data_IF_003155373105
#
_entry.id   IF_003155373105
#
_cell.length_a   1.000
_cell.length_b   1.000
_cell.length_c   1.000
_cell.angle_alpha   90.00
_cell.angle_beta   90.00
_cell.angle_gamma   90.00
#
_symmetry.space_group_name_H-M   'P 1'
#
loop_
_entity.id
_entity.type
_entity.pdbx_description
1 polymer ?
#
# COMPACT_ATOMS: atom_id res chain seq x y z
N UNK A 1 1.81 -1.25 25.95
CA UNK A 1 2.50 -0.93 25.27
C UNK A 1 2.97 0.95 25.57
N UNK A 2 4.27 1.34 25.65
CA UNK A 2 4.13 2.66 25.22
C UNK A 2 4.81 3.32 23.39
N UNK A 3 4.32 4.15 23.16
CA UNK A 3 4.54 4.77 22.04
C UNK A 3 5.49 5.33 22.76
N UNK A 4 6.68 5.29 21.98
CA UNK A 4 8.10 6.55 22.32
C UNK A 4 7.72 7.77 21.97
N UNK A 5 6.78 8.45 22.49
CA UNK A 5 6.16 10.03 22.09
C UNK A 5 4.63 10.23 21.53
N UNK A 6 4.04 10.89 20.99
CA UNK A 6 3.12 11.38 20.19
C UNK A 6 3.71 11.40 19.18
N UNK A 7 2.87 11.01 17.89
CA UNK A 7 3.07 11.02 16.55
C UNK A 7 3.87 12.51 16.19
N UNK A 8 4.38 12.53 15.15
CA UNK A 8 4.97 13.75 14.62
C UNK A 8 4.63 14.15 13.29
N UNK A 9 4.05 15.23 12.75
CA UNK A 9 4.34 15.19 11.25
C UNK A 9 5.95 15.16 10.63
N UNK A 10 5.75 14.46 9.59
CA UNK A 10 7.36 14.56 9.14
C UNK A 10 7.35 15.69 7.75
N UNK A 11 6.42 15.63 7.54
CA UNK A 11 6.02 16.36 5.84
C UNK A 11 4.94 17.05 5.73
N UNK A 12 4.62 18.31 5.70
CA UNK A 12 3.51 19.03 5.22
C UNK A 12 2.93 19.08 3.73
N UNK A 13 1.84 19.50 3.96
CA UNK A 13 1.71 19.69 2.57
C UNK A 13 1.92 20.80 1.73
N UNK A 14 2.23 21.29 0.75
CA UNK A 14 2.66 22.34 -0.12
C UNK A 14 1.52 22.98 -0.84
N UNK A 15 1.62 24.08 -0.18
CA UNK A 15 -0.09 25.19 -0.54
C UNK A 15 -0.81 24.65 -0.13
N UNK A 16 -1.94 24.52 -0.98
CA UNK A 16 -3.37 23.83 -1.13
C UNK A 16 -3.38 22.42 -2.00
N UNK A 17 -1.67 21.46 -1.72
CA UNK A 17 -1.84 20.13 -2.50
C UNK A 17 -2.01 19.55 -0.99
N UNK A 18 -1.42 18.12 -0.97
CA UNK A 18 -1.75 17.30 -0.44
C UNK A 18 -0.17 16.42 -0.73
N UNK A 19 0.17 15.60 0.57
CA UNK A 19 0.96 14.77 0.41
C UNK A 19 0.48 13.39 1.14
N UNK A 20 0.33 12.07 0.34
CA UNK A 20 -0.21 10.71 0.28
C UNK A 20 0.25 9.29 0.02
N UNK A 21 0.23 8.40 0.16
CA UNK A 21 0.42 7.23 -0.18
C UNK A 21 1.86 7.04 0.32
N UNK A 22 1.71 6.66 1.77
CA UNK A 22 3.37 6.53 2.18
C UNK A 22 3.82 4.78 1.85
N UNK A 23 4.68 4.72 1.20
CA UNK A 23 5.35 3.02 0.90
C UNK A 23 6.80 3.71 1.57
N UNK A 24 6.64 2.36 2.47
CA UNK A 24 8.48 2.19 3.36
C UNK A 24 9.31 0.99 3.09
N UNK A 25 10.15 1.41 3.05
CA UNK A 25 10.97 0.48 2.76
C UNK A 25 12.72 -0.18 3.13
N UNK A 26 13.13 -0.84 3.41
CA UNK A 26 14.70 -0.83 3.69
C UNK A 26 15.27 -1.62 2.93
N UNK A 27 16.00 -0.81 1.90
CA UNK A 27 16.81 -0.97 0.87
C UNK A 27 18.02 -1.63 1.42
N UNK A 28 18.93 -2.88 0.42
CA UNK A 28 19.98 -3.85 0.95
C UNK A 28 21.21 -2.59 1.44
N UNK A 29 21.35 -1.65 1.83
CA UNK A 29 22.64 -1.10 2.13
C UNK A 29 21.45 -0.42 3.74
N UNK A 30 20.86 -0.85 4.15
CA UNK A 30 20.13 -0.66 5.58
C UNK A 30 19.85 0.79 5.45
N UNK A 31 19.36 1.19 4.52
CA UNK A 31 18.80 2.99 4.31
C UNK A 31 17.75 1.92 4.51
N UNK A 32 16.42 3.23 5.31
CA UNK A 32 15.43 3.62 5.34
C UNK A 32 14.31 4.31 4.20
N UNK A 33 14.03 4.52 3.55
CA UNK A 33 13.22 5.07 2.29
C UNK A 33 11.65 4.78 2.57
N UNK A 34 11.60 6.59 2.09
CA UNK A 34 9.63 6.67 2.10
C UNK A 34 9.75 7.08 0.74
N UNK A 35 8.36 6.62 0.27
CA UNK A 35 8.05 7.12 -1.50
C UNK A 35 6.63 7.33 -0.55
N UNK A 36 6.38 8.35 -1.48
CA UNK A 36 4.83 9.15 -1.39
C UNK A 36 4.73 9.98 -2.52
N UNK A 37 3.12 9.90 -2.38
CA UNK A 37 2.60 11.10 -3.40
C UNK A 37 2.50 13.03 -2.93
N UNK A 38 3.16 13.37 -4.30
CA UNK A 38 3.08 14.91 -3.68
C UNK A 38 1.76 15.24 -4.93
N UNK A 39 0.51 15.44 -4.24
CA UNK A 39 -0.46 16.09 -5.24
C UNK A 39 -0.96 17.08 -5.32
N UNK A 40 -0.47 17.93 -6.38
CA UNK A 40 -0.97 19.11 -6.23
C UNK A 40 -2.71 19.50 -5.86
N UNK A 41 -3.18 20.98 -5.96
CA UNK A 41 -4.93 21.26 -5.58
C UNK A 41 -5.18 20.70 -6.82
N UNK A 42 -6.59 19.81 -7.50
CA UNK A 42 -7.37 19.80 -8.58
C UNK A 42 -7.82 21.05 -8.66
N UNK A 43 -7.60 21.08 -10.08
CA UNK A 43 -8.16 22.68 -10.41
C UNK A 43 -9.36 22.99 -10.62
N UNK A 44 -10.28 21.78 -10.39
CA UNK A 44 -11.49 21.95 -10.41
C UNK A 44 -12.41 21.83 -8.73
N UNK A 45 -11.67 21.67 -7.47
CA UNK A 45 -11.93 21.40 -6.39
C UNK A 45 -13.24 19.98 -6.13
N UNK A 46 -12.96 19.52 -6.86
CA UNK A 46 -13.13 17.49 -7.02
C UNK A 46 -12.61 16.57 -5.87
N UNK A 47 -12.22 16.81 -5.21
CA UNK A 47 -11.67 15.52 -4.13
C UNK A 47 -12.74 16.28 -3.04
N UNK A 48 -12.82 14.91 -2.35
CA UNK A 48 -13.19 14.75 -1.00
C UNK A 48 -12.66 13.26 -0.63
N UNK A 49 -12.24 13.16 0.49
CA UNK A 49 -12.05 12.06 1.50
C UNK A 49 -13.31 11.57 2.27
N UNK A 50 -13.15 10.28 2.84
CA UNK A 50 -14.57 10.02 3.76
C UNK A 50 -14.62 10.57 4.76
N UNK A 51 -14.15 12.36 4.98
CA UNK A 51 -14.48 12.78 6.22
C UNK A 51 -15.02 14.06 5.55
N UNK A 52 -15.46 14.17 4.28
CA UNK A 52 -15.69 15.05 3.51
C UNK A 52 -14.76 16.47 3.59
N UNK A 53 -13.24 16.11 4.15
CA UNK A 53 -12.21 17.32 3.47
C UNK A 53 -11.74 17.08 1.73
N UNK A 54 -11.58 18.25 1.68
CA UNK A 54 -11.69 18.35 -0.12
C UNK A 54 -9.98 18.02 0.09
N UNK A 55 -9.91 17.18 -0.45
CA UNK A 55 -8.47 16.36 -1.09
C UNK A 55 -8.40 16.51 -2.24
N UNK A 56 -7.17 16.48 -2.94
CA UNK A 56 -6.47 16.55 -4.34
C UNK A 56 -6.78 14.75 -4.94
N UNK A 57 -6.98 15.09 -5.80
CA UNK A 57 -7.97 13.64 -6.44
C UNK A 57 -7.23 12.44 -6.77
N UNK A 58 -7.23 11.74 -7.43
CA UNK A 58 -6.15 10.25 -7.31
C UNK A 58 -6.31 10.74 -9.09
N UNK A 59 -5.42 9.67 -9.92
CA UNK A 59 -4.94 9.97 -11.37
C UNK A 59 -6.60 10.05 -12.38
N UNK A 60 -6.15 11.45 -13.36
CA UNK A 60 -5.39 11.57 -13.68
C UNK A 60 -5.05 12.88 -12.96
N UNK A 61 -5.21 13.37 -12.17
CA UNK A 61 -4.70 14.57 -11.45
C UNK A 61 -3.27 14.72 -11.61
N UNK A 62 -2.20 15.30 -11.64
CA UNK A 62 -0.72 15.65 -12.35
C UNK A 62 0.34 15.40 -10.48
N UNK A 63 -0.22 14.39 -10.24
CA UNK A 63 0.58 13.58 -9.14
C UNK A 63 2.10 12.76 -9.33
N UNK A 64 2.80 13.41 -8.48
CA UNK A 64 4.51 13.07 -8.71
C UNK A 64 4.71 12.14 -7.49
N UNK A 65 5.20 10.59 -7.78
CA UNK A 65 6.26 10.12 -6.89
C UNK A 65 7.59 10.55 -6.39
N UNK A 66 7.28 11.59 -5.24
CA UNK A 66 8.83 11.71 -3.91
C UNK A 66 9.30 10.84 -3.13
N UNK A 67 10.63 10.96 -2.57
CA UNK A 67 11.01 10.31 -1.52
C UNK A 67 11.87 11.00 -0.66
N UNK A 68 11.94 10.73 0.49
CA UNK A 68 12.81 10.51 1.72
C UNK A 68 13.68 9.77 1.95
N UNK A 69 14.97 10.01 2.69
CA UNK A 69 15.72 8.58 3.73
C UNK A 69 15.71 9.19 4.92
N UNK A 70 15.31 8.23 6.26
CA UNK A 70 15.27 8.36 7.71
C UNK A 70 16.83 7.96 7.49
N UNK A 71 17.17 9.17 8.45
CA UNK A 71 18.57 8.86 9.53
C UNK A 71 18.69 7.86 10.15
N UNK A 72 20.06 7.41 10.76
CA UNK A 72 19.93 6.70 11.87
C UNK A 72 19.40 7.31 13.12
N UNK A 73 19.65 8.47 13.20
CA UNK A 73 18.92 9.37 14.19
C UNK A 73 17.34 9.40 14.38
N UNK A 74 16.99 9.02 13.46
CA UNK A 74 15.46 8.68 12.93
C UNK A 74 14.77 10.05 12.33
N UNK A 75 15.58 11.46 12.06
CA UNK A 75 14.99 12.45 10.80
C UNK A 75 15.10 12.01 9.62
N UNK A 76 14.13 12.47 8.68
CA UNK A 76 13.89 12.46 7.76
C UNK A 76 14.60 13.67 6.44
N UNK A 77 15.06 13.40 5.69
CA UNK A 77 16.08 14.01 4.91
C UNK A 77 14.70 15.13 4.05
N UNK A 78 15.21 16.51 3.46
CA UNK A 78 14.46 16.77 2.17
C UNK A 78 13.81 15.72 1.21
N UNK A 79 12.82 16.15 0.96
CA UNK A 79 12.43 15.78 -0.20
C UNK A 79 13.06 15.79 -1.72
N UNK A 80 12.77 14.52 -2.10
CA UNK A 80 13.72 14.11 -3.37
C UNK A 80 12.80 13.84 -4.76
N UNK A 81 13.08 14.76 -6.00
CA UNK A 81 12.96 13.93 -7.08
C UNK A 81 13.24 12.40 -7.23
N UNK A 82 12.21 11.19 -8.10
CA UNK A 82 13.23 10.10 -7.88
C UNK A 82 13.82 10.85 -9.84
N UNK A 83 14.59 9.98 -10.17
CA UNK A 83 15.33 10.09 -11.45
C UNK A 83 14.26 10.66 -12.66
N UNK A 84 14.67 11.32 -13.67
CA UNK A 84 13.87 12.23 -14.98
C UNK A 84 12.90 10.66 -15.51
N UNK A 85 13.49 9.60 -15.57
CA UNK A 85 12.92 8.60 -16.08
C UNK A 85 11.19 7.86 -16.41
N UNK A 86 10.86 8.33 -14.87
CA UNK A 86 9.56 8.04 -14.84
C UNK A 86 8.74 8.92 -15.96
N UNK A 87 7.35 8.91 -15.86
CA UNK A 87 6.18 9.67 -16.38
C UNK A 87 6.05 10.91 -15.85
N UNK A 88 5.40 11.96 -16.15
CA UNK A 88 5.15 13.40 -15.49
C UNK A 88 4.36 12.79 -14.27
N UNK A 89 3.07 11.91 -15.14
CA UNK A 89 2.32 11.80 -13.62
C UNK A 89 2.14 10.71 -13.28
N UNK A 90 2.29 10.34 -12.11
CA UNK A 90 2.26 8.61 -11.51
C UNK A 90 1.76 8.74 -9.84
N UNK A 91 1.66 7.82 -9.38
CA UNK A 91 0.81 7.57 -8.76
C UNK A 91 0.78 6.01 -8.19
N UNK A 92 0.82 6.19 -6.34
CA UNK A 92 0.30 4.91 -6.09
C UNK A 92 1.22 4.07 -5.65
N UNK A 93 2.89 4.16 -5.68
CA UNK A 93 3.78 3.48 -5.14
C UNK A 93 3.36 2.03 -4.34
N UNK A 94 4.21 1.12 -4.87
CA UNK A 94 4.02 -0.33 -4.46
C UNK A 94 5.31 -0.61 -4.63
N UNK A 95 6.14 -0.44 -2.88
CA UNK A 95 7.57 -1.07 -3.12
C UNK A 95 8.05 -1.89 -2.60
N UNK A 96 9.16 -2.76 -3.20
CA UNK A 96 9.67 -3.86 -2.53
C UNK A 96 10.94 -4.02 -2.41
N UNK A 97 11.97 -5.14 -1.74
CA UNK A 97 13.02 -5.30 -2.51
C UNK A 97 13.31 -6.70 -2.50
N UNK A 98 14.02 -7.13 -3.72
CA UNK A 98 14.07 -8.46 -4.23
C UNK A 98 14.85 -9.06 -3.28
N UNK A 99 15.43 -10.69 -3.29
CA UNK A 99 16.39 -11.49 -2.76
C UNK A 99 18.18 -11.05 -3.13
N UNK A 100 17.95 -10.14 -4.38
CA UNK A 100 19.12 -9.97 -5.09
C UNK A 100 19.51 -8.18 -4.63
N UNK A 101 18.63 -7.74 -3.67
CA UNK A 101 18.86 -6.81 -3.00
C UNK A 101 18.41 -5.47 -3.83
N UNK A 102 17.54 -5.47 -4.97
CA UNK A 102 17.17 -4.58 -6.15
C UNK A 102 15.73 -3.82 -5.10
N UNK A 103 15.98 -2.58 -5.27
CA UNK A 103 14.55 -2.21 -5.13
C UNK A 103 13.77 -1.73 -6.23
N UNK A 104 12.40 -2.65 -6.24
CA UNK A 104 11.06 -2.19 -7.26
C UNK A 104 10.43 -1.74 -6.70
N UNK A 105 9.80 -0.46 -7.23
CA UNK A 105 8.73 0.25 -7.09
C UNK A 105 7.58 0.41 -8.37
N UNK A 106 7.17 -0.70 -7.80
CA UNK A 106 5.53 -0.19 -9.38
C UNK A 106 4.64 0.79 -8.39
N UNK A 107 4.24 1.42 -9.67
CA UNK A 107 3.22 2.74 -9.86
C UNK A 107 2.45 2.54 -11.23
N UNK A 108 1.10 3.42 -10.88
CA UNK A 108 0.37 3.73 -12.19
C UNK A 108 0.96 4.96 -12.62
N UNK A 109 0.16 5.19 -14.15
CA UNK A 109 0.65 6.47 -14.57
C UNK A 109 -0.86 6.68 -15.51
N UNK A 110 -1.04 7.92 -16.03
CA UNK A 110 -2.33 7.41 -16.81
C UNK A 110 -2.28 8.88 -17.94
N UNK A 111 -0.81 9.48 -18.14
CA UNK A 111 -0.78 10.67 -18.99
C UNK A 111 -1.36 11.96 -19.07
N UNK A 112 -2.13 11.75 -17.55
CA UNK A 112 -3.39 13.14 -17.44
C UNK A 112 -4.24 13.11 -18.33
N UNK A 113 -4.85 11.62 -18.59
CA UNK A 113 -5.99 11.26 -19.57
C UNK A 113 -7.34 10.63 -18.49
N UNK A 114 -6.85 9.66 -17.83
CA UNK A 114 -7.51 8.46 -17.51
C UNK A 114 -7.69 8.14 -16.13
N UNK A 115 -8.75 8.08 -15.01
CA UNK A 115 -8.30 7.52 -14.23
C UNK A 115 -8.60 6.02 -14.19
N UNK A 116 -8.63 5.09 -12.62
CA UNK A 116 -9.45 3.83 -12.55
C UNK A 116 -10.38 3.53 -13.34
N UNK A 117 -11.19 4.36 -12.89
CA UNK A 117 -12.95 3.90 -13.41
C UNK A 117 -12.89 4.40 -14.72
N UNK A 118 -12.27 5.45 -15.19
CA UNK A 118 -12.44 5.54 -17.01
C UNK A 118 -11.46 4.38 -17.49
N UNK A 119 -10.36 4.11 -17.24
CA UNK A 119 -9.44 2.88 -17.93
C UNK A 119 -10.24 2.01 -18.49
N UNK A 120 -10.23 1.82 -19.67
CA UNK A 120 -10.35 0.78 -20.83
C UNK A 120 -9.11 0.17 -21.58
N UNK A 121 -9.67 -1.73 -21.81
CA UNK A 121 -8.54 -1.88 -22.03
C UNK A 121 -8.07 -2.14 -23.98
N UNK A 122 -8.98 -1.74 -24.54
CA UNK A 122 -9.01 -0.82 -26.07
C UNK A 122 -9.20 0.37 -25.74
N UNK A 123 -8.67 1.33 -25.12
CA UNK A 123 -8.95 2.59 -25.39
C UNK A 123 -8.30 3.34 -24.24
N UNK A 124 -8.21 4.24 -23.76
CA UNK A 124 -7.23 4.87 -22.84
C UNK A 124 -7.21 4.28 -21.30
N UNK A 125 -6.05 4.06 -21.37
CA UNK A 125 -5.81 2.91 -19.84
C UNK A 125 -4.72 3.77 -18.97
N UNK A 126 -4.75 2.97 -17.81
CA UNK A 126 -3.79 3.17 -16.59
C UNK A 126 -2.45 2.60 -17.40
N UNK A 127 -1.47 3.01 -17.37
CA UNK A 127 -0.26 2.43 -17.30
C UNK A 127 0.41 1.09 -16.33
N UNK A 128 0.90 0.25 -16.21
CA UNK A 128 1.68 -0.07 -15.05
C UNK A 128 3.30 0.15 -15.46
N UNK A 129 3.77 1.17 -14.27
CA UNK A 129 5.30 0.87 -14.55
C UNK A 129 6.18 0.79 -13.24
N UNK A 130 6.99 0.09 -13.96
CA UNK A 130 7.88 -0.41 -12.96
C UNK A 130 8.94 0.27 -12.83
N UNK A 131 9.56 0.71 -11.60
CA UNK A 131 11.06 1.59 -11.54
C UNK A 131 11.84 0.71 -10.86
N UNK A 132 13.24 0.31 -10.90
CA UNK A 132 13.35 -0.93 -10.39
C UNK A 132 15.38 -0.30 -10.51
N UNK A 133 16.33 -1.09 -9.25
CA UNK A 133 17.21 -0.70 -9.01
C UNK A 133 18.24 -0.65 -7.89
N UNK A 134 19.33 -0.71 -7.44
CA UNK A 134 20.25 -0.79 -6.31
C UNK A 134 19.43 0.14 -5.43
N UNK A 135 19.34 1.74 -5.82
CA UNK A 135 18.77 2.61 -4.94
C UNK A 135 17.92 3.64 -5.65
N UNK A 136 17.44 4.35 -4.74
CA UNK A 136 16.49 5.62 -5.50
C UNK A 136 16.62 6.29 -6.72
N UNK A 137 18.08 6.14 -6.43
CA UNK A 137 18.59 7.24 -6.71
C UNK A 137 19.67 6.88 -8.37
N UNK A 138 19.28 5.33 -8.43
CA UNK A 138 19.78 4.40 -9.53
C UNK A 138 18.82 3.51 -10.02
N UNK A 139 17.41 4.36 -10.40
CA UNK A 139 16.34 3.11 -11.21
C UNK A 139 16.23 3.21 -12.57
N UNK A 140 16.01 2.33 -13.25
CA UNK A 140 15.73 1.94 -14.56
C UNK A 140 14.15 1.73 -14.50
N UNK A 141 13.48 1.87 -16.20
CA UNK A 141 12.12 1.67 -16.67
C UNK A 141 11.61 0.51 -16.89
N UNK A 142 10.82 -0.36 -16.46
CA UNK A 142 10.21 -1.45 -17.35
C UNK A 142 9.05 -1.27 -17.83
N UNK A 143 7.92 -0.98 -18.68
CA UNK A 143 6.89 -0.79 -18.70
C UNK A 143 6.20 -2.04 -18.95
N UNK A 144 5.48 -2.56 -17.88
CA UNK A 144 4.87 -4.00 -17.96
C UNK A 144 3.19 -3.80 -17.92
N UNK A 145 2.77 -2.78 -18.93
CA UNK A 145 1.24 -2.32 -19.33
C UNK A 145 0.37 -3.45 -20.63
N UNK A 146 1.29 -3.16 -21.23
CA UNK A 146 0.97 -4.52 -22.18
C UNK A 146 1.07 -5.48 -21.67
N UNK A 147 2.06 -6.28 -21.45
CA UNK A 147 1.94 -7.88 -20.66
C UNK A 147 0.61 -7.93 -19.80
N UNK A 148 0.80 -6.99 -18.72
CA UNK A 148 -0.27 -7.40 -17.81
C UNK A 148 -1.66 -7.09 -18.13
N UNK A 149 -2.05 -6.43 -18.84
CA UNK A 149 -3.26 -6.24 -19.58
C UNK A 149 -3.50 -7.35 -20.79
N UNK A 150 -2.37 -7.85 -20.94
CA UNK A 150 -2.63 -9.22 -21.98
C UNK A 150 -2.75 -10.53 -20.87
N UNK A 151 -2.57 -10.58 -19.71
CA UNK A 151 -2.22 -11.64 -19.22
C UNK A 151 -3.61 -11.61 -17.78
N UNK A 152 -4.08 -10.45 -17.49
CA UNK A 152 -4.91 -10.54 -16.89
C UNK A 152 -6.79 -10.76 -17.08
N UNK A 153 -6.29 -9.66 -19.16
CA UNK A 153 -7.68 -8.92 -19.44
C UNK A 153 -9.00 -8.10 -18.88
N UNK A 154 -7.87 -7.33 -18.24
CA UNK A 154 -7.97 -6.37 -17.29
C UNK A 154 -8.69 -4.94 -18.49
N UNK A 155 -9.46 -4.29 -18.03
CA UNK A 155 -9.92 -2.71 -18.21
C UNK A 155 -9.56 -1.97 -17.41
N UNK A 156 -9.02 -2.31 -16.59
CA UNK A 156 -7.97 -1.34 -15.40
C UNK A 156 -7.29 -2.33 -14.12
N UNK A 157 -6.17 -1.75 -14.24
CA UNK A 157 -5.42 -2.11 -12.75
C UNK A 157 -4.67 -1.42 -12.43
N UNK A 158 -4.01 -1.09 -11.47
CA UNK A 158 -3.29 -0.60 -10.34
C UNK A 158 -2.20 -1.37 -9.65
N UNK A 159 -1.10 -1.20 -9.21
CA UNK A 159 -0.29 -1.79 -8.43
C UNK A 159 -0.64 -0.80 -7.01
N UNK A 160 -1.24 -2.02 -5.87
CA UNK A 160 -1.82 -1.35 -4.22
C UNK A 160 -0.35 -0.65 -3.69
N UNK A 161 -0.58 0.02 -3.20
CA UNK A 161 -0.15 1.36 -2.62
C UNK A 161 0.80 0.59 -0.88
N UNK A 162 1.84 1.70 -1.02
CA UNK A 162 2.40 0.84 0.66
C UNK A 162 3.71 -0.19 -0.26
N UNK A 163 4.46 -0.74 1.12
CA UNK A 163 5.35 -1.48 1.30
C UNK A 163 4.86 -3.02 0.80
N UNK A 164 5.89 -3.86 -0.02
CA UNK A 164 5.23 -4.97 -0.19
C UNK A 164 6.41 -5.94 0.26
N UNK A 165 6.63 -7.76 -0.38
CA UNK A 165 7.30 -8.76 0.64
C UNK A 165 8.10 -9.03 -0.54
N UNK A 166 9.19 -9.77 -0.08
CA UNK A 166 10.18 -11.03 -1.07
C UNK A 166 9.95 -11.97 -0.65
N UNK A 167 9.45 -12.97 -1.43
CA UNK A 167 9.20 -14.46 -1.49
C UNK A 167 10.27 -15.45 -2.03
N UNK A 168 10.91 -16.26 -2.10
CA UNK A 168 11.61 -16.81 -3.14
C UNK A 168 12.52 -16.28 -3.53
N UNK A 169 13.04 -15.28 -3.37
CA UNK A 169 13.75 -14.38 -3.62
C UNK A 169 13.34 -13.34 -5.21
N UNK A 170 12.12 -13.28 -5.37
CA UNK A 170 11.07 -12.70 -6.24
C UNK A 170 10.33 -11.47 -5.08
N UNK A 171 10.27 -10.08 -5.42
CA UNK A 171 9.44 -8.95 -5.00
C UNK A 171 8.01 -9.58 -5.52
N UNK A 172 6.92 -9.59 -4.62
CA UNK A 172 5.54 -9.90 -4.85
C UNK A 172 4.97 -8.26 -4.77
N UNK A 173 4.34 -7.84 -5.98
CA UNK A 173 3.72 -6.79 -6.56
C UNK A 173 1.79 -7.51 -6.47
N UNK A 174 1.27 -6.69 -5.31
CA UNK A 174 -0.12 -6.83 -5.70
C UNK A 174 -0.83 -5.76 -6.25
N UNK A 175 -1.41 -6.41 -7.67
CA UNK A 175 -2.60 -4.91 -8.62
C UNK A 175 -4.06 -5.66 -8.26
N UNK A 176 -4.74 -4.65 -7.96
CA UNK A 176 -6.48 -4.44 -8.07
C UNK A 176 -6.56 -4.81 -9.64
N UNK A 177 -7.60 -5.56 -10.13
CA UNK A 177 -7.44 -5.74 -11.64
C UNK A 177 -9.20 -5.84 -11.52
N UNK A 178 -9.75 -4.37 -12.73
CA UNK A 178 -11.00 -5.02 -13.10
C UNK A 178 -11.08 -5.45 -14.48
N UNK A 179 -12.11 -6.06 -14.49
CA UNK A 179 -12.89 -6.40 -15.60
C UNK A 179 -14.62 -6.28 -15.40
N UNK A 180 -15.20 -5.27 -16.10
CA UNK A 180 -16.42 -4.80 -16.16
C UNK A 180 -16.58 -4.03 -14.73
N UNK A 181 -17.45 -5.00 -13.88
CA UNK A 181 -17.76 -4.15 -12.76
C UNK A 181 -17.04 -5.01 -11.49
N UNK A 182 -16.56 -6.20 -11.80
CA UNK A 182 -15.52 -7.43 -10.91
C UNK A 182 -14.34 -6.54 -10.73
N UNK A 183 -13.73 -6.85 -9.78
CA UNK A 183 -12.39 -6.63 -9.32
C UNK A 183 -11.93 -7.69 -8.22
N UNK A 184 -10.45 -8.04 -8.31
CA UNK A 184 -10.32 -9.16 -8.09
C UNK A 184 -8.29 -8.28 -7.86
N UNK A 185 -7.79 -9.60 -7.15
CA UNK A 185 -6.17 -9.44 -6.53
C UNK A 185 -5.16 -10.16 -7.54
N UNK A 186 -4.62 -10.08 -8.40
CA UNK A 186 -3.33 -10.57 -8.98
C UNK A 186 -2.24 -9.94 -8.54
N UNK A 187 -1.13 -10.74 -8.32
CA UNK A 187 0.56 -10.86 -7.56
C UNK A 187 1.15 -11.08 -8.62
N UNK A 188 2.28 -9.93 -9.52
CA UNK A 188 3.12 -10.10 -10.03
C UNK A 188 4.72 -10.52 -9.66
N UNK A 189 5.31 -11.31 -9.38
CA UNK A 189 6.55 -11.64 -8.73
C UNK A 189 7.50 -10.87 -9.78
N UNK A 190 8.49 -10.54 -9.37
CA UNK A 190 9.80 -9.18 -10.23
C UNK A 190 10.60 -10.25 -9.68
N UNK A 191 11.78 -9.85 -10.05
CA UNK A 191 13.25 -10.21 -9.94
C UNK A 191 14.04 -9.12 -10.61
N UNK A 192 15.25 -8.66 -10.30
CA UNK A 192 16.18 -7.75 -11.22
C UNK A 192 15.40 -6.92 -12.22
N UNK A 193 13.97 -6.16 -11.89
CA UNK A 193 13.17 -5.55 -13.12
C UNK A 193 12.50 -6.64 -13.97
N UNK A 194 12.55 -8.33 -13.96
CA UNK A 194 11.84 -9.13 -15.12
C UNK A 194 10.68 -9.13 -14.35
N UNK A 195 9.78 -9.46 -14.92
CA UNK A 195 8.73 -10.51 -15.06
C UNK A 195 9.18 -12.19 -14.52
N UNK A 196 8.43 -12.68 -13.75
CA UNK A 196 8.70 -14.08 -13.33
C UNK A 196 7.57 -14.51 -13.81
N UNK A 197 6.59 -14.24 -12.92
CA UNK A 197 4.71 -14.85 -12.90
C UNK A 197 4.18 -13.93 -12.50
N UNK A 198 2.73 -14.07 -12.62
CA UNK A 198 1.19 -13.94 -12.03
C UNK A 198 0.64 -14.21 -11.45
N UNK A 199 -0.19 -14.45 -10.62
CA UNK A 199 -0.47 -15.56 -9.78
C UNK A 199 -2.10 -15.80 -9.99
N UNK A 200 -2.57 -16.67 -9.62
CA UNK A 200 -4.00 -17.20 -9.88
C UNK A 200 -4.86 -15.98 -9.69
N UNK A 201 -6.20 -15.28 -9.99
CA UNK A 201 -6.98 -14.43 -9.17
C UNK A 201 -7.06 -14.86 -8.41
N UNK A 202 -7.28 -13.89 -6.87
CA UNK A 202 -7.92 -13.74 -5.56
C UNK A 202 -9.07 -13.01 -5.69
N UNK A 203 -10.13 -14.09 -5.61
CA UNK A 203 -11.39 -13.48 -5.97
C UNK A 203 -11.68 -13.57 -4.33
N UNK A 204 -12.36 -12.41 -3.74
CA UNK A 204 -13.78 -12.49 -2.63
C UNK A 204 -14.57 -13.38 -2.49
N UNK A 205 -15.29 -13.19 -1.56
CA UNK A 205 -16.50 -14.37 -1.69
C UNK A 205 -17.79 -13.95 -2.61
N UNK A 206 -18.80 -14.51 -2.77
CA UNK A 206 -19.88 -13.61 -3.28
C UNK A 206 -20.11 -12.54 -3.09
N UNK A 207 -20.39 -11.22 -4.09
CA UNK A 207 -20.89 -10.04 -3.96
C UNK A 207 -19.78 -9.39 -3.35
N UNK A 208 -18.64 -9.87 -2.87
CA UNK A 208 -17.51 -9.10 -2.05
C UNK A 208 -15.98 -8.64 -2.93
N UNK A 209 -15.98 -7.30 -3.32
CA UNK A 209 -14.92 -7.29 -4.46
C UNK A 209 -13.66 -6.98 -3.75
N UNK A 210 -12.60 -7.14 -4.21
CA UNK A 210 -11.75 -7.00 -3.35
C UNK A 210 -10.74 -5.74 -4.11
N UNK A 211 -9.96 -4.51 -3.18
CA UNK A 211 -10.05 -3.87 -3.47
C UNK A 211 -8.09 -3.77 -2.67
N UNK A 212 -7.50 -2.52 -2.35
CA UNK A 212 -5.84 -2.30 -1.96
C UNK A 212 -5.79 -3.04 -0.96
N UNK A 213 -4.58 -3.93 -1.57
CA UNK A 213 -4.00 -5.61 -0.81
C UNK A 213 -2.93 -5.24 -0.39
N UNK A 214 -2.74 -5.39 0.98
CA UNK A 214 -1.17 -5.36 1.21
C UNK A 214 -0.72 -6.94 2.06
N UNK A 215 0.63 -7.34 0.90
CA UNK A 215 1.13 -8.55 1.33
C UNK A 215 1.75 -8.54 3.03
N UNK A 216 2.12 -9.70 3.31
CA UNK A 216 3.11 -9.99 3.96
C UNK A 216 3.43 -11.50 4.40
N UNK A 217 4.52 -12.01 4.82
CA UNK A 217 5.16 -13.40 5.04
C UNK A 217 4.64 -13.88 6.27
N UNK A 218 4.19 -14.97 6.73
CA UNK A 218 3.55 -15.17 8.26
C UNK A 218 3.78 -16.46 8.28
N UNK A 219 4.17 -17.35 8.67
CA UNK A 219 4.73 -18.67 8.96
C UNK A 219 5.36 -20.05 7.66
N UNK A 220 6.24 -18.66 6.91
CA UNK A 220 6.41 -19.42 5.61
C UNK A 220 5.40 -19.10 4.13
N UNK A 221 4.21 -18.69 4.73
CA UNK A 221 3.00 -18.55 3.79
C UNK A 221 3.29 -17.00 3.71
N UNK A 222 2.68 -16.62 2.28
CA UNK A 222 2.41 -15.61 1.07
C UNK A 222 0.85 -15.24 1.80
N UNK A 223 0.75 -14.19 2.71
CA UNK A 223 -0.76 -13.56 3.91
C UNK A 223 -1.22 -12.31 2.63
N UNK A 224 -2.51 -12.12 2.01
CA UNK A 224 -3.03 -11.02 1.46
C UNK A 224 -3.79 -10.72 2.01
N UNK A 225 -3.87 -9.28 2.93
CA UNK A 225 -4.77 -8.43 3.54
C UNK A 225 -5.57 -7.31 2.95
N UNK A 226 -6.28 -7.83 2.17
CA UNK A 226 -7.28 -7.04 1.13
C UNK A 226 -8.34 -6.06 1.92
N UNK A 227 -8.60 -4.93 1.42
CA UNK A 227 -9.60 -4.10 1.40
C UNK A 227 -10.92 -4.73 1.05
N UNK A 228 -11.74 -4.24 1.22
CA UNK A 228 -12.85 -4.55 0.76
C UNK A 228 -13.93 -3.18 -0.28
N UNK A 229 -14.29 -3.69 -1.18
CA UNK A 229 -14.82 -2.63 -1.98
C UNK A 229 -16.04 -2.87 -1.71
N UNK A 230 -17.36 -2.18 -1.41
CA UNK A 230 -18.65 -2.23 -1.80
C UNK A 230 -19.29 -3.70 -0.73
N UNK A 231 -19.03 -4.01 0.44
CA UNK A 231 -19.63 -5.13 1.45
C UNK A 231 -20.51 -4.28 2.01
N UNK A 232 -21.77 -4.86 1.74
CA UNK A 232 -22.87 -4.73 2.09
C UNK A 232 -23.28 -2.73 1.51
N UNK A 233 -22.47 -2.31 0.23
CA UNK A 233 -22.23 -1.21 0.01
C UNK A 233 -21.87 0.32 1.07
N UNK A 234 -20.84 0.01 2.08
CA UNK A 234 -20.42 0.42 3.01
C UNK A 234 -18.94 0.91 2.93
N UNK A 235 -18.38 -0.61 2.03
CA UNK A 235 -16.74 -0.35 1.84
C UNK A 235 -16.15 -0.36 3.45
N UNK A 236 -16.83 -0.62 4.11
CA UNK A 236 -16.37 -0.44 5.75
C UNK A 236 -16.83 -1.85 6.30
N UNK A 237 -16.19 -1.92 7.61
CA UNK A 237 -16.56 -3.39 8.30
C UNK A 237 -15.64 -4.57 8.16
N UNK A 238 -15.25 -4.58 7.89
CA UNK A 238 -14.46 -6.00 7.34
C UNK A 238 -12.93 -6.08 6.41
N UNK A 239 -12.36 -7.08 6.44
CA UNK A 239 -10.95 -7.45 5.73
C UNK A 239 -11.01 -8.41 5.24
N UNK A 240 -10.63 -9.46 3.58
CA UNK A 240 -10.44 -10.75 3.52
C UNK A 240 -9.38 -11.01 3.61
N UNK A 241 -9.08 -11.78 4.26
CA UNK A 241 -7.46 -12.64 4.20
C UNK A 241 -7.27 -13.84 3.45
N UNK A 242 -6.18 -13.71 3.13
CA UNK A 242 -5.94 -15.20 2.30
C UNK A 242 -4.66 -15.40 1.99
N UNK A 243 -4.19 -16.37 1.69
CA UNK A 243 -3.11 -17.26 2.05
C UNK A 243 -2.85 -18.09 1.24
N UNK A 244 -1.58 -18.62 0.76
CA UNK A 244 -0.85 -19.34 0.07
C UNK A 244 0.68 -19.48 -0.21
N UNK A 245 1.21 -19.58 -0.98
CA UNK A 245 2.59 -19.13 -1.53
C UNK A 245 2.55 -18.30 -2.63
N UNK A 246 1.77 -17.07 -2.66
CA UNK A 246 1.62 -16.12 -3.77
C UNK A 246 1.49 -16.19 -4.94
N UNK A 247 1.93 -17.46 -5.68
CA UNK A 247 1.28 -17.27 -6.94
C UNK A 247 -0.12 -18.60 -7.03
N UNK A 248 -0.69 -19.13 -6.24
CA UNK A 248 -1.84 -19.74 -6.00
C UNK A 248 -2.14 -19.39 -4.11
N UNK A 249 -3.54 -19.46 -3.90
CA UNK A 249 -4.22 -19.48 -3.06
C UNK A 249 -4.80 -20.41 -2.17
N UNK A 250 -4.43 -21.17 -1.19
CA UNK A 250 -4.58 -22.31 -0.17
C UNK A 250 -6.31 -21.91 0.61
N UNK A 251 -6.81 -20.64 0.87
CA UNK A 251 -7.73 -20.27 1.38
C UNK A 251 -7.63 -18.96 1.76
N UNK A 252 -8.85 -18.72 2.55
CA UNK A 252 -9.55 -17.52 2.26
C UNK A 252 -10.96 -17.36 3.38
N UNK A 253 -10.56 -16.38 4.08
CA UNK A 253 -11.75 -15.93 5.23
C UNK A 253 -12.06 -14.79 5.51
N UNK A 254 -13.05 -14.44 5.50
CA UNK A 254 -13.99 -12.61 5.66
C UNK A 254 -13.63 -12.53 7.17
N UNK A 255 -12.62 -11.34 7.70
CA UNK A 255 -12.63 -11.23 8.91
C UNK A 255 -13.05 -9.72 9.13
N UNK A 256 -14.67 -9.79 10.02
CA UNK A 256 -15.02 -9.06 10.47
C UNK A 256 -14.32 -8.02 11.30
N UNK A 257 -14.33 -6.13 11.15
CA UNK A 257 -13.44 -5.89 12.14
C UNK A 257 -13.61 -4.04 11.89
N UNK A 258 -13.71 -3.21 12.94
CA UNK A 258 -13.58 -1.71 12.76
C UNK A 258 -12.75 -1.45 11.37
N UNK A 259 -13.17 -1.28 10.41
CA UNK A 259 -12.00 -0.77 9.06
C UNK A 259 -12.87 0.10 8.26
N UNK A 260 -12.72 1.57 7.79
CA UNK A 260 -13.58 2.02 7.28
C UNK A 260 -13.18 2.17 5.59
N UNK A 261 -12.26 1.24 4.84
CA UNK A 261 -12.63 0.58 3.75
C UNK A 261 -11.45 2.08 3.38
N UNK A 262 -9.92 1.29 3.75
CA UNK A 262 -8.71 1.90 3.98
C UNK A 262 -7.82 1.49 3.55
N UNK A 263 -6.30 1.68 2.72
CA UNK A 263 -5.36 0.98 2.56
C UNK A 263 -4.50 0.87 4.34
N UNK A 264 -3.76 -0.22 4.57
CA UNK A 264 -3.73 -0.70 5.83
C UNK A 264 -2.09 -1.37 5.56
N UNK A 265 -1.57 -1.52 6.72
CA UNK A 265 -0.29 -2.39 6.25
C UNK A 265 -0.51 -3.74 7.45
N UNK A 266 -0.21 -4.97 6.30
CA UNK A 266 0.14 -5.63 7.46
C UNK A 266 1.94 -6.37 7.30
N UNK A 267 2.78 -7.13 8.72
CA UNK A 267 3.76 -7.31 9.15
C UNK A 267 3.94 -8.97 9.72
N UNK A 268 3.88 -9.96 9.44
CA UNK A 268 3.55 -11.14 9.47
C UNK A 268 2.25 -11.20 10.26
N UNK A 269 1.84 -11.27 11.72
CA UNK A 269 0.65 -11.00 12.62
C UNK A 269 0.58 -9.66 13.23
N UNK A 270 1.23 -8.78 12.69
CA UNK A 270 0.63 -7.72 12.83
C UNK A 270 -0.03 -6.62 11.63
N UNK A 271 -0.91 -5.95 12.10
CA UNK A 271 -1.72 -4.96 11.09
C UNK A 271 -2.24 -3.71 11.71
N UNK A 272 -1.39 -2.91 10.89
CA UNK A 272 -1.82 -1.38 11.08
C UNK A 272 -2.42 -0.59 9.89
N UNK A 273 -3.96 -0.46 10.86
CA UNK A 273 -5.15 -0.07 10.13
C UNK A 273 -5.71 1.72 10.88
N UNK A 274 -6.50 2.29 10.52
CA UNK A 274 -7.28 2.69 11.09
C UNK A 274 -8.49 2.09 11.31
N UNK A 275 -8.80 1.99 13.14
CA UNK A 275 -9.41 1.41 13.80
C UNK A 275 -10.75 1.91 14.22
N UNK A 276 -12.00 2.07 12.65
CA UNK A 276 -12.96 2.88 13.10
C UNK A 276 -13.72 2.58 11.73
N UNK A 277 -15.21 2.26 12.15
CA UNK A 277 -15.88 1.98 11.06
C UNK A 277 -16.68 3.29 10.17
N UNK A 278 -16.69 4.58 10.62
CA UNK A 278 -16.98 5.84 9.84
C UNK A 278 -16.10 6.56 9.83
N UNK A 279 -14.83 6.85 10.01
CA UNK A 279 -13.77 7.40 9.63
C UNK A 279 -12.65 6.96 9.70
N UNK A 280 -11.51 7.39 8.58
CA UNK A 280 -10.54 7.19 8.62
C UNK A 280 -9.33 8.09 10.11
N UNK A 281 -9.70 7.02 10.88
CA UNK A 281 -9.00 7.89 12.15
C UNK A 281 -8.50 6.78 13.08
N UNK A 282 -8.25 7.16 14.57
CA UNK A 282 -7.81 6.25 15.76
C UNK A 282 -6.66 5.16 15.24
N UNK A 283 -5.68 5.46 14.30
CA UNK A 283 -5.15 4.41 14.15
C UNK A 283 -4.66 3.63 15.72
N UNK A 284 -4.40 1.98 14.84
CA UNK A 284 -3.76 1.15 15.64
C UNK A 284 -3.23 -0.01 14.81
N UNK A 285 -2.08 -0.72 15.74
CA UNK A 285 -1.65 -1.67 15.59
C UNK A 285 -2.04 -2.79 16.38
N UNK A 286 -2.62 -3.50 15.63
CA UNK A 286 -3.47 -5.14 15.98
C UNK A 286 -2.25 -6.20 15.78
N UNK A 287 -2.47 -7.38 17.00
CA UNK A 287 -2.00 -8.60 16.70
C UNK A 287 -3.06 -9.76 16.23
N UNK A 288 -2.78 -10.19 15.11
CA UNK A 288 -3.69 -11.55 14.71
C UNK A 288 -3.47 -12.50 15.11
N UNK A 289 -4.44 -13.95 14.89
CA UNK A 289 -3.90 -15.02 15.41
C UNK A 289 -3.83 -15.51 13.52
N UNK A 290 -3.44 -16.87 13.46
CA UNK A 290 -3.19 -16.82 12.41
C UNK A 290 -4.35 -17.51 11.54
N UNK A 291 -4.99 -16.93 9.77
CA UNK A 291 -6.40 -17.09 9.34
C UNK A 291 -6.91 -18.35 9.01
N UNK A 292 -5.63 -19.18 8.96
CA UNK A 292 -5.72 -20.91 8.52
C UNK A 292 -6.18 -21.32 9.78
N UNK A 293 -5.99 -21.19 11.58
CA UNK A 293 -6.22 -21.70 12.13
C UNK A 293 -7.95 -22.07 12.31
N UNK A 294 -8.42 -20.67 11.86
CA UNK A 294 -10.00 -20.27 12.40
C UNK A 294 -10.34 -19.21 12.23
N UNK A 295 -11.32 -18.84 13.24
CA UNK A 295 -11.62 -17.54 13.21
C UNK A 295 -10.23 -16.34 13.65
N UNK A 296 -10.55 -15.75 12.71
CA UNK A 296 -9.07 -14.59 13.49
C UNK A 296 -9.67 -13.67 14.34
N UNK A 297 -8.95 -13.90 15.60
CA UNK A 297 -8.55 -13.09 16.95
C UNK A 297 -7.76 -11.86 16.30
N UNK A 298 -8.24 -10.80 17.06
CA UNK A 298 -7.09 -9.25 17.00
C UNK A 298 -7.70 -8.63 18.37
N UNK A 299 -5.95 -8.04 18.99
CA UNK A 299 -5.47 -7.71 20.20
C UNK A 299 -5.00 -6.54 19.84
N UNK A 300 -5.62 -5.12 20.41
CA UNK A 300 -4.89 -4.14 19.92
C UNK A 300 -3.74 -4.07 20.92
N UNK A 301 -2.53 -3.79 20.22
CA UNK A 301 -1.38 -3.80 20.72
C UNK A 301 -1.05 -2.52 21.27
N UNK A 302 -1.21 -1.32 20.60
CA UNK A 302 -0.89 0.16 20.50
C UNK A 302 -1.99 0.52 19.92
N UNK A 303 -2.57 2.07 20.16
CA UNK A 303 -3.03 3.01 19.53
C UNK A 303 -2.01 3.88 19.54
N UNK A 304 -2.22 4.75 17.96
CA UNK A 304 -1.42 5.71 17.55
C UNK A 304 -1.87 7.00 17.73
N UNK A 305 -3.12 7.04 18.34
CA UNK A 305 -4.12 8.15 18.56
C UNK A 305 -5.20 8.46 18.32
N UNK A 306 -6.05 9.67 18.53
CA UNK A 306 -7.11 9.77 18.38
C UNK A 306 -7.80 10.83 17.34
N UNK A 307 -6.86 11.02 16.40
CA UNK A 307 -6.93 11.89 15.36
C UNK A 307 -7.07 10.71 13.90
N UNK A 308 -7.39 11.82 12.74
CA UNK A 308 -7.05 11.67 11.35
C UNK A 308 -6.24 10.18 11.28
N UNK A 309 -6.18 9.22 10.60
CA UNK A 309 -5.45 8.20 10.21
C UNK A 309 -5.53 7.69 8.93
N UNK A 310 -5.19 8.24 7.64
CA UNK A 310 -5.47 7.50 6.33
C UNK A 310 -4.59 6.35 6.05
N UNK A 311 -4.59 6.26 4.65
CA UNK A 311 -3.17 5.15 4.35
C UNK A 311 -2.11 5.39 4.91
N UNK A 312 -1.40 3.89 5.53
CA UNK A 312 -0.76 3.52 6.46
C UNK A 312 0.30 2.70 5.83
N UNK A 313 1.81 2.43 6.13
CA UNK A 313 2.30 1.84 5.59
C UNK A 313 3.68 1.69 7.00
N UNK A 314 4.09 0.43 7.08
CA UNK A 314 5.06 0.61 8.00
C UNK A 314 6.36 -1.00 8.05
N UNK A 315 7.47 -0.55 9.01
CA UNK A 315 8.21 -1.66 8.80
C UNK A 315 8.77 -1.37 10.15
N UNK A 316 9.39 -3.17 10.25
CA UNK A 316 9.91 -3.37 11.67
C UNK A 316 11.59 -3.00 11.52
N UNK A 317 11.91 -2.60 12.93
CA UNK A 317 13.26 -2.34 13.03
C UNK A 317 13.68 -3.23 14.03
N UNK A 318 13.95 -4.25 14.67
CA UNK A 318 14.13 -4.84 15.67
C UNK A 318 13.16 -5.17 16.73
N UNK A 319 12.61 -4.62 17.43
CA UNK A 319 11.75 -4.37 18.07
C UNK A 319 11.05 -3.35 18.34
N UNK A 320 10.80 -2.35 17.56
CA UNK A 320 10.20 -1.11 16.85
C UNK A 320 9.42 -1.57 15.63
N UNK A 321 8.43 -0.61 15.34
CA UNK A 321 7.55 -0.78 14.36
C UNK A 321 7.72 0.74 13.99
N UNK A 322 8.18 1.01 12.97
CA UNK A 322 8.13 2.08 12.30
C UNK A 322 7.04 2.88 11.45
N UNK A 323 6.05 3.68 11.64
CA UNK A 323 4.71 3.60 10.93
C UNK A 323 4.59 4.58 10.38
N UNK A 324 4.40 4.95 9.05
CA UNK A 324 3.84 6.37 8.51
C UNK A 324 2.68 6.33 8.06
N UNK A 325 1.95 7.23 8.31
CA UNK A 325 0.34 7.63 7.94
C UNK A 325 -0.15 9.02 7.56
N UNK A 326 -0.93 9.03 7.10
CA UNK A 326 -1.61 10.00 6.58
C UNK A 326 -2.40 10.95 7.66
N UNK A 327 -2.30 11.81 7.50
CA UNK A 327 -3.14 12.81 9.09
C UNK A 327 -2.87 14.72 8.26
N UNK A 328 -4.01 15.26 8.77
CA UNK A 328 -4.06 16.46 8.26
C UNK A 328 -3.76 16.82 6.66
N UNK A 329 -3.60 16.15 5.93
CA UNK A 329 -3.39 16.51 4.46
C UNK A 329 -1.52 16.07 4.06
N UNK A 330 -1.22 15.59 5.20
CA UNK A 330 0.56 15.29 5.75
C UNK A 330 1.07 14.23 6.00
N UNK A 331 1.87 13.84 5.84
CA UNK A 331 2.61 12.64 6.61
C UNK A 331 3.18 12.89 8.12
N UNK A 332 2.58 12.24 8.60
CA UNK A 332 2.75 11.84 10.12
C UNK A 332 3.91 10.55 10.53
N UNK A 333 4.71 10.04 11.46
CA UNK A 333 5.20 9.04 12.01
C UNK A 333 4.97 8.95 13.28
N UNK A 334 5.12 7.38 13.68
CA UNK A 334 4.69 7.15 14.97
C UNK A 334 6.00 5.67 15.21
N UNK A 335 6.52 5.61 15.84
CA UNK A 335 7.20 4.83 16.58
C UNK A 335 6.83 3.87 17.98
N UNK A 336 6.74 2.36 17.84
CA UNK A 336 6.26 1.78 18.53
C UNK A 336 6.84 0.74 18.85
N UNK A 337 7.15 0.57 20.02
CA UNK A 337 7.81 -0.80 20.78
C UNK A 337 6.91 -2.21 20.73
N UNK A 338 6.87 -3.14 19.57
CA UNK A 338 6.03 -4.29 19.40
C UNK A 338 6.53 -5.33 20.16
N UNK A 339 7.48 -5.26 20.45
CA UNK A 339 8.07 -6.56 21.58
C UNK A 339 6.84 -7.12 22.19
N UNK A 340 7.24 -8.42 22.54
CA UNK A 340 6.09 -9.35 23.45
C UNK A 340 5.68 -8.38 24.59
N UNK A 341 4.05 -8.30 24.36
CA UNK A 341 3.93 -7.98 25.87
C UNK A 341 4.07 -9.56 26.80
N UNK A 342 4.66 -9.80 27.70
CA UNK A 342 4.82 -10.56 28.62
C UNK A 342 3.75 -10.87 29.25
N UNK A 343 2.61 -11.55 28.46
CA UNK A 343 0.98 -11.85 29.74
C UNK A 343 1.56 -12.04 30.68
N UNK A 344 1.25 -11.22 31.96
CA UNK A 344 1.64 -11.39 33.17
C UNK A 344 -0.29 -11.73 33.46
#
# INVERSE_FOLDING_TARGET
MTTRGEPRQILAPVGSGEVRIPAIVTVASGRMILFYDERPAPASGNGSDFNGLTMASDLPNPNKIRWMERTAAGEWSTPRDLPTTLPAITSDACVGVDGDGFLHLACASSEGRVGYMDSRADGDRLQAILAWGPSPEDLRLTDLTDELYRETGADALFATSGSTVSFDGAVLIPYVVRIGEETHIRVVALRAGRFEWISDPLMGPEGVLLDETTLTVWDGRVVANCRLQGFEGRGAGGRYLAWGDGSSWAGGHLWECEDPGCNAKAMGDLFVHPHSLSARERGSILRLTPPWEGAVHADCIASLGFGGFGYSDAILSGDEAVVVFERDCGLWEAVVCVSEAVVS
#
